data_IF_123858196456
#
_entry.id   IF_123858196456
#
_cell.length_a   1.000
_cell.length_b   1.000
_cell.length_c   1.000
_cell.angle_alpha   90.00
_cell.angle_beta   90.00
_cell.angle_gamma   90.00
#
_symmetry.space_group_name_H-M   'P 1'
#
loop_
_entity.id
_entity.type
_entity.pdbx_description
1 polymer ?
#
# COMPACT_ATOMS: atom_id res chain seq x y z
N UNK A 1 19.91 -18.49 -11.32
CA UNK A 1 20.11 -18.62 -10.16
C UNK A 1 21.38 -18.35 -9.77
N UNK A 2 22.62 -18.18 -9.67
CA UNK A 2 23.33 -17.84 -8.62
C UNK A 2 23.77 -16.56 -9.10
N UNK A 3 23.85 -15.79 -9.69
CA UNK A 3 23.52 -14.35 -9.69
C UNK A 3 22.86 -13.71 -9.07
N UNK A 4 21.54 -14.28 -9.31
CA UNK A 4 20.34 -13.91 -7.86
C UNK A 4 20.90 -14.14 -6.87
N UNK A 5 21.69 -15.32 -6.40
CA UNK A 5 21.69 -15.32 -4.74
C UNK A 5 23.04 -14.51 -4.31
N UNK A 6 23.69 -14.13 -5.10
CA UNK A 6 24.68 -13.28 -5.04
C UNK A 6 24.35 -11.85 -5.15
N UNK A 7 23.23 -11.27 -5.77
CA UNK A 7 23.05 -9.94 -5.53
C UNK A 7 22.23 -9.82 -4.58
N UNK A 8 21.48 -10.98 -3.83
CA UNK A 8 20.46 -10.92 -2.67
C UNK A 8 21.69 -10.80 -1.60
N UNK A 9 22.87 -11.54 -1.42
CA UNK A 9 24.03 -11.37 -0.68
C UNK A 9 24.64 -10.08 -0.41
N UNK A 10 24.72 -9.72 -1.36
CA UNK A 10 25.50 -8.36 -1.70
C UNK A 10 24.48 -7.12 -0.87
N UNK A 11 23.65 -7.26 -1.19
CA UNK A 11 22.48 -6.34 -0.32
C UNK A 11 22.29 -6.74 1.21
N UNK A 12 22.42 -7.82 1.71
CA UNK A 12 22.53 -8.52 3.05
C UNK A 12 23.68 -7.24 3.88
N UNK A 13 24.75 -7.37 2.59
CA UNK A 13 26.25 -7.10 3.33
C UNK A 13 25.88 -5.49 3.33
N UNK A 14 25.45 -4.73 2.49
CA UNK A 14 25.41 -3.59 2.08
C UNK A 14 24.37 -3.32 3.40
N UNK A 15 23.41 -3.67 4.17
CA UNK A 15 23.16 -3.26 5.21
C UNK A 15 22.90 -3.63 6.76
N UNK A 16 24.20 -4.55 7.02
CA UNK A 16 24.81 -4.79 7.92
C UNK A 16 25.30 -3.35 8.90
N UNK A 17 24.27 -3.89 10.12
CA UNK A 17 24.47 -2.79 11.09
C UNK A 17 23.20 -2.13 11.29
N UNK A 18 22.10 -2.23 9.95
CA UNK A 18 20.79 -1.46 10.55
C UNK A 18 19.77 -2.62 10.63
N UNK A 19 18.66 -2.33 10.77
CA UNK A 19 17.38 -3.23 11.52
C UNK A 19 17.05 -4.04 10.76
N UNK A 20 17.42 -4.03 9.15
CA UNK A 20 16.89 -4.82 8.40
C UNK A 20 17.42 -5.55 7.88
N UNK A 21 18.73 -5.99 8.33
CA UNK A 21 20.41 -7.29 8.50
C UNK A 21 19.23 -8.66 8.56
N UNK A 22 18.94 -8.77 10.29
CA UNK A 22 18.04 -9.77 10.42
C UNK A 22 17.06 -10.38 9.82
N UNK A 23 16.07 -8.89 9.65
CA UNK A 23 15.06 -9.86 8.57
C UNK A 23 15.28 -10.30 7.03
N UNK A 24 16.64 -9.47 6.25
CA UNK A 24 17.12 -10.07 5.03
C UNK A 24 17.87 -11.76 5.53
N UNK A 25 18.07 -11.57 6.61
CA UNK A 25 18.90 -12.98 6.77
C UNK A 25 18.06 -13.99 7.12
N UNK A 26 16.85 -14.03 7.65
CA UNK A 26 15.89 -14.57 8.13
C UNK A 26 15.24 -14.96 6.82
N UNK A 27 15.15 -14.08 5.63
CA UNK A 27 14.80 -14.57 4.68
C UNK A 27 15.19 -15.34 3.61
N UNK A 28 16.87 -14.82 3.80
CA UNK A 28 17.81 -15.81 2.98
C UNK A 28 17.65 -17.19 3.74
N UNK A 29 17.54 -17.44 5.08
CA UNK A 29 17.65 -19.00 5.34
C UNK A 29 16.42 -19.86 5.16
N UNK A 30 15.23 -19.34 4.58
CA UNK A 30 14.20 -20.38 4.28
C UNK A 30 14.39 -20.50 2.76
N UNK A 31 13.84 -22.01 2.68
CA UNK A 31 14.24 -22.11 0.80
C UNK A 31 13.25 -20.61 -0.29
N UNK A 32 14.18 -21.34 -1.23
CA UNK A 32 13.34 -20.54 -2.77
C UNK A 32 12.45 -19.21 -2.51
N UNK A 33 13.55 -18.43 -2.23
CA UNK A 33 12.23 -16.97 -2.22
C UNK A 33 12.73 -16.36 -3.41
N UNK A 34 11.55 -15.72 -4.02
CA UNK A 34 11.84 -14.90 -5.03
C UNK A 34 11.75 -12.91 -4.55
N UNK A 35 12.02 -12.38 -5.25
CA UNK A 35 12.36 -11.01 -5.33
C UNK A 35 11.05 -10.53 -4.96
N UNK A 36 9.96 -10.73 -5.10
CA UNK A 36 8.58 -10.36 -4.54
C UNK A 36 8.57 -10.29 -3.14
N UNK A 37 9.29 -11.41 -2.47
CA UNK A 37 8.79 -12.22 -0.78
C UNK A 37 9.17 -11.42 -0.41
N UNK A 38 11.19 -11.02 -0.60
CA UNK A 38 11.83 -9.78 -0.18
C UNK A 38 11.33 -8.75 0.02
N UNK A 39 10.53 -7.75 -1.15
CA UNK A 39 9.65 -6.77 -1.42
C UNK A 39 8.90 -6.86 -0.20
N UNK A 40 7.73 -7.54 -0.33
CA UNK A 40 6.73 -7.82 0.59
C UNK A 40 7.35 -8.20 2.03
N UNK A 41 8.10 -8.73 2.31
CA UNK A 41 8.52 -9.07 3.84
C UNK A 41 9.01 -7.37 4.04
N UNK A 42 9.78 -6.74 3.29
CA UNK A 42 10.11 -5.07 3.83
C UNK A 42 9.21 -3.95 4.43
N UNK A 43 7.96 -4.29 2.94
CA UNK A 43 6.73 -3.70 3.28
C UNK A 43 5.90 -3.91 4.49
N UNK A 44 6.07 -5.44 4.68
CA UNK A 44 4.97 -5.58 5.87
C UNK A 44 6.01 -5.13 6.85
N UNK A 45 7.37 -5.32 7.49
CA UNK A 45 8.19 -4.70 8.50
C UNK A 45 7.80 -2.90 8.22
N UNK A 46 8.25 -2.44 7.11
CA UNK A 46 7.93 -0.93 7.68
C UNK A 46 6.43 -0.71 7.49
N UNK A 47 5.23 -0.99 7.93
CA UNK A 47 4.07 -0.57 8.36
C UNK A 47 3.77 -1.50 9.30
N UNK A 48 4.40 -2.50 9.86
CA UNK A 48 4.24 -2.57 11.39
C UNK A 48 5.16 -1.63 12.29
N UNK A 49 6.48 -1.63 11.58
CA UNK A 49 7.49 -0.40 12.18
C UNK A 49 6.48 1.10 12.29
N UNK A 50 6.20 1.64 11.41
CA UNK A 50 5.34 2.43 11.33
C UNK A 50 4.05 2.55 12.84
N UNK A 51 3.40 1.62 12.18
CA UNK A 51 1.94 1.35 13.41
C UNK A 51 2.37 1.49 14.63
N UNK A 52 3.56 0.68 15.26
CA UNK A 52 4.10 0.61 16.37
C UNK A 52 4.63 1.96 17.06
N UNK A 53 5.50 2.82 16.17
CA UNK A 53 5.52 4.20 16.29
C UNK A 53 4.13 5.26 16.70
N UNK A 54 3.04 4.76 16.18
CA UNK A 54 1.80 5.77 15.89
C UNK A 54 1.04 5.50 17.21
N UNK A 55 1.32 4.06 17.58
CA UNK A 55 0.73 4.02 19.16
C UNK A 55 1.16 4.23 20.44
N UNK A 56 2.77 4.73 20.24
CA UNK A 56 3.71 5.09 21.53
C UNK A 56 2.90 6.53 21.23
N UNK A 57 2.64 7.33 20.53
CA UNK A 57 2.57 9.17 20.57
C UNK A 57 1.28 8.85 21.82
N UNK A 58 1.84 9.82 22.55
CA UNK A 58 1.38 10.26 23.85
C UNK A 58 -0.18 11.29 23.40
N UNK A 59 -0.06 12.20 22.62
CA UNK A 59 -1.14 12.94 22.14
C UNK A 59 -2.50 12.22 21.37
N UNK A 60 -3.52 12.09 22.14
CA UNK A 60 -4.28 11.03 21.52
C UNK A 60 -5.50 11.68 20.30
N UNK A 61 -5.12 13.09 20.21
CA UNK A 61 -5.70 13.41 18.86
C UNK A 61 -4.48 13.56 18.21
N UNK A 62 -3.65 13.63 17.99
CA UNK A 62 -2.29 13.48 17.16
C UNK A 62 -2.77 11.67 16.66
N UNK A 63 -2.21 10.70 17.88
CA UNK A 63 -2.56 9.25 17.73
C UNK A 63 -3.43 8.93 16.69
N UNK A 64 -4.63 9.27 16.88
CA UNK A 64 -6.02 8.83 16.34
C UNK A 64 -6.00 9.21 14.79
N UNK A 65 -5.37 10.19 14.56
CA UNK A 65 -5.12 11.32 13.20
C UNK A 65 -4.26 10.65 12.50
N UNK A 66 -2.93 10.06 12.66
CA UNK A 66 -2.16 9.47 12.33
C UNK A 66 -2.74 7.22 12.19
N UNK A 67 -3.58 7.07 13.59
CA UNK A 67 -4.19 5.90 12.99
C UNK A 67 -5.22 5.70 11.92
N UNK A 68 -6.05 6.90 11.63
CA UNK A 68 -6.54 7.04 10.38
C UNK A 68 -6.33 7.31 9.05
N UNK A 69 -4.81 8.18 8.89
CA UNK A 69 -4.20 8.28 7.11
C UNK A 69 -3.85 6.76 7.50
N UNK A 70 -2.71 6.30 8.22
CA UNK A 70 -1.69 5.29 7.85
C UNK A 70 -2.64 3.89 7.84
N UNK A 71 -3.43 4.13 8.75
CA UNK A 71 -4.89 2.97 8.72
C UNK A 71 -5.02 2.48 7.81
N UNK A 72 -5.58 4.06 6.73
CA UNK A 72 -6.41 3.78 5.52
C UNK A 72 -5.47 3.35 4.73
N UNK A 73 -4.37 3.98 4.51
CA UNK A 73 -3.09 3.40 3.92
C UNK A 73 -2.56 1.77 3.66
N UNK A 74 -2.80 1.32 5.36
CA UNK A 74 -2.42 -0.45 4.96
C UNK A 74 -3.80 -1.00 4.90
N UNK A 75 -4.78 -0.59 4.98
CA UNK A 75 -6.29 -1.14 4.29
C UNK A 75 -6.02 -1.20 3.06
N UNK A 76 -5.71 -0.44 2.47
CA UNK A 76 -5.85 -0.04 1.03
C UNK A 76 -4.28 -0.99 0.25
N UNK A 77 -3.50 -0.99 1.34
CA UNK A 77 -2.29 -1.96 0.24
C UNK A 77 -2.89 -3.75 0.48
N UNK A 78 -3.08 -3.88 1.83
CA UNK A 78 -3.69 -5.10 1.81
C UNK A 78 -5.13 -5.46 0.75
N UNK A 79 -5.63 -4.27 0.28
CA UNK A 79 -6.90 -4.91 -0.45
C UNK A 79 -6.21 -5.17 -2.09
N UNK A 80 -5.27 -4.52 -2.54
CA UNK A 80 -4.20 -4.41 -3.61
C UNK A 80 -4.11 -5.90 -4.00
N UNK A 81 -3.16 -6.27 -2.53
CA UNK A 81 -2.19 -7.30 -2.68
C UNK A 81 -3.56 -8.86 -2.64
N UNK A 82 -4.17 -8.45 -1.83
CA UNK A 82 -6.02 -9.79 -2.44
C UNK A 82 -5.79 -9.43 -3.43
N UNK A 83 -6.57 -8.72 -4.03
CA UNK A 83 -6.84 -8.20 -5.90
C UNK A 83 -5.96 -8.96 -6.56
N UNK A 84 -4.45 -8.26 -6.35
CA UNK A 84 -3.56 -8.69 -7.52
C UNK A 84 -3.08 -10.21 -7.16
N UNK A 85 -3.27 -10.96 -5.62
CA UNK A 85 -2.77 -12.02 -5.99
C UNK A 85 -3.75 -13.10 -6.19
N UNK A 86 -5.38 -12.53 -6.84
CA UNK A 86 -6.82 -13.74 -6.88
C UNK A 86 -6.15 -13.56 -8.69
N UNK A 87 -6.09 -11.82 -8.95
CA UNK A 87 -6.26 -11.57 -10.41
C UNK A 87 -5.09 -11.60 -11.18
N UNK A 88 -4.04 -11.96 -11.13
CA UNK A 88 -2.62 -12.80 -11.88
C UNK A 88 -1.72 -13.81 -11.02
N UNK A 89 -1.82 -14.08 -9.80
CA UNK A 89 -1.08 -15.04 -9.40
C UNK A 89 -1.81 -15.92 -8.91
N UNK A 90 -2.76 -16.19 -8.88
CA UNK A 90 -3.92 -17.86 -8.63
C UNK A 90 -3.42 -18.28 -7.59
N UNK A 91 -3.19 -17.47 -6.38
CA UNK A 91 -2.60 -17.54 -4.93
C UNK A 91 -4.01 -18.32 -4.19
N UNK A 92 -3.49 -19.17 -2.95
CA UNK A 92 -4.52 -19.91 -2.06
C UNK A 92 -4.85 -18.92 -0.91
N UNK A 93 -5.93 -18.92 -0.31
CA UNK A 93 -6.06 -18.13 0.82
C UNK A 93 -4.63 -17.84 1.68
N UNK A 94 -4.19 -19.27 2.22
CA UNK A 94 -3.09 -19.32 3.26
C UNK A 94 -1.74 -18.57 2.71
N UNK A 95 -1.34 -18.37 1.29
CA UNK A 95 -0.22 -17.55 0.85
C UNK A 95 -0.54 -16.12 1.02
N UNK A 96 -1.87 -15.75 0.20
CA UNK A 96 -2.16 -14.65 0.47
C UNK A 96 -2.39 -13.57 1.62
N UNK A 97 -2.65 -14.72 2.88
CA UNK A 97 -2.85 -14.36 4.16
C UNK A 97 -1.50 -14.59 4.91
N UNK A 98 -0.08 -14.70 4.32
CA UNK A 98 1.13 -14.37 4.66
C UNK A 98 1.72 -13.06 4.51
N UNK A 99 1.31 -12.02 2.91
CA UNK A 99 1.80 -11.47 2.98
C UNK A 99 0.99 -10.39 2.71
N UNK A 100 -0.36 -10.39 4.35
CA UNK A 100 -0.88 -9.04 4.77
C UNK A 100 -0.28 -8.39 6.05
N UNK A 101 -0.45 -7.33 6.28
CA UNK A 101 -0.19 -6.44 7.05
C UNK A 101 -0.92 -6.61 8.12
N UNK A 102 -0.51 -6.84 9.44
CA UNK A 102 -1.83 -7.35 10.20
C UNK A 102 -1.89 -6.55 11.04
N UNK A 103 -2.51 -5.55 10.61
CA UNK A 103 -3.36 -3.91 11.25
C UNK A 103 -4.23 -4.38 10.17
N UNK A 104 -5.49 -3.81 10.47
CA UNK A 104 -6.58 -2.78 9.91
C UNK A 104 -7.27 -1.88 10.49
N UNK A 105 -7.77 -0.89 9.70
CA UNK A 105 -8.77 0.37 10.14
C UNK A 105 -9.99 0.52 10.37
N UNK A 106 -10.58 0.38 8.89
CA UNK A 106 -11.75 0.42 8.59
C UNK A 106 -12.53 -1.03 7.90
N UNK A 107 -11.48 -1.73 7.56
CA UNK A 107 -11.66 -3.04 7.33
C UNK A 107 -12.27 -3.68 8.39
N UNK A 108 -12.90 -4.27 8.34
CA UNK A 108 -13.49 -5.75 9.77
C UNK A 108 -13.08 -6.83 10.06
N UNK A 109 -12.96 -7.29 10.46
CA UNK A 109 -11.60 -9.07 10.41
C UNK A 109 -12.83 -9.67 9.91
N UNK A 110 -14.25 -9.81 9.83
CA UNK A 110 -15.49 -10.61 8.93
C UNK A 110 -15.38 -10.26 7.50
N UNK A 111 -14.84 -8.67 6.87
CA UNK A 111 -14.91 -8.23 5.55
C UNK A 111 -13.71 -8.77 4.80
N UNK A 112 -12.25 -8.50 5.65
CA UNK A 112 -11.02 -9.37 5.30
C UNK A 112 -11.42 -10.81 5.24
N UNK A 113 -12.07 -11.50 6.19
CA UNK A 113 -11.82 -12.93 5.93
C UNK A 113 -12.56 -13.13 4.71
N UNK A 114 -13.81 -12.65 4.64
CA UNK A 114 -14.86 -12.91 3.22
C UNK A 114 -14.10 -12.49 1.69
N UNK A 115 -13.12 -11.22 1.47
CA UNK A 115 -12.50 -10.99 0.66
C UNK A 115 -11.38 -11.77 0.41
N UNK A 116 -10.75 -12.77 1.41
CA UNK A 116 -9.86 -13.75 1.10
C UNK A 116 -10.58 -14.96 0.47
N UNK A 117 -11.72 -15.19 1.29
CA UNK A 117 -12.23 -16.36 0.53
C UNK A 117 -13.09 -16.46 -0.91
N UNK A 118 -13.23 -15.46 -1.49
CA UNK A 118 -13.41 -15.10 -2.52
C UNK A 118 -12.75 -15.69 -3.61
N UNK A 119 -13.37 -16.57 -4.72
CA UNK A 119 -12.61 -17.23 -5.82
C UNK A 119 -12.12 -16.97 -6.72
N UNK A 120 -12.58 -15.52 -7.13
CA UNK A 120 -12.52 -14.75 -8.55
C UNK A 120 -11.75 -13.27 -8.24
N UNK A 121 -11.37 -12.51 -8.76
CA UNK A 121 -11.38 -10.93 -8.70
C UNK A 121 -12.49 -10.20 -8.77
N UNK A 122 -13.86 -10.75 -9.42
CA UNK A 122 -14.97 -10.24 -10.02
C UNK A 122 -15.82 -10.37 -8.61
N UNK A 123 -15.69 -11.29 -8.19
CA UNK A 123 -16.37 -11.75 -6.42
C UNK A 123 -15.98 -10.91 -5.51
N UNK A 124 -14.31 -10.66 -5.39
CA UNK A 124 -13.79 -9.87 -4.76
C UNK A 124 -13.85 -8.17 -5.05
N UNK A 125 -14.08 -8.01 -6.39
CA UNK A 125 -14.27 -6.35 -6.25
C UNK A 125 -16.14 -6.01 -5.97
N UNK A 126 -16.62 -6.81 -6.11
CA UNK A 126 -18.10 -6.61 -6.00
C UNK A 126 -18.42 -6.54 -4.28
N UNK A 127 -17.13 -7.53 -3.57
CA UNK A 127 -17.38 -7.51 -2.21
C UNK A 127 -16.12 -5.97 -1.71
N UNK A 128 -15.59 -5.78 -1.87
CA UNK A 128 -14.63 -4.13 -1.35
C UNK A 128 -15.79 -3.29 -2.44
N UNK A 129 -16.73 -2.89 -2.58
CA UNK A 129 -17.84 -2.21 -3.25
C UNK A 129 -18.59 -2.02 -2.34
N UNK A 130 -18.87 -2.85 -0.76
CA UNK A 130 -19.66 -3.17 0.19
C UNK A 130 -19.04 -2.67 1.84
N UNK A 131 -17.50 -2.38 1.25
CA UNK A 131 -17.02 -2.07 2.41
C UNK A 131 -17.29 -0.49 2.88
N UNK A 132 -16.73 0.17 4.28
CA UNK A 132 -16.70 1.17 4.38
C UNK A 132 -15.82 2.26 3.61
N UNK A 133 -15.31 2.20 2.19
CA UNK A 133 -14.63 2.52 2.03
C UNK A 133 -15.26 3.35 0.59
N UNK A 134 -16.48 2.50 -0.33
CA UNK A 134 -17.09 2.33 -0.88
C UNK A 134 -18.59 2.27 -0.95
N UNK A 135 -19.33 1.82 0.11
CA UNK A 135 -20.18 1.87 0.48
C UNK A 135 -21.37 3.09 0.27
N UNK A 136 -22.05 3.45 -0.58
CA UNK A 136 -23.17 4.41 -0.72
C UNK A 136 -22.51 5.32 -2.12
N UNK A 137 -21.58 5.22 -2.25
CA UNK A 137 -20.82 6.13 -3.45
C UNK A 137 -21.23 5.70 -4.38
N UNK A 138 -21.71 6.29 -5.20
CA UNK A 138 -22.09 6.59 -6.77
C UNK A 138 -20.99 6.31 -7.63
N UNK A 139 -19.82 6.40 -6.79
CA UNK A 139 -18.27 6.75 -8.09
C UNK A 139 -18.04 5.05 -8.30
N UNK A 140 -18.05 5.09 -9.61
CA UNK A 140 -16.93 4.08 -10.58
C UNK A 140 -15.79 4.43 -10.12
N UNK A 141 -15.31 3.15 -8.64
CA UNK A 141 -14.04 2.99 -8.20
C UNK A 141 -13.68 1.72 -8.42
N UNK A 142 -13.14 1.62 -9.66
CA UNK A 142 -12.29 -0.15 -9.73
C UNK A 142 -11.39 0.05 -8.28
N UNK A 143 -11.79 -1.10 -8.10
CA UNK A 143 -10.28 -1.15 -6.81
C UNK A 143 -8.99 -1.68 -7.19
N UNK A 144 -9.49 -1.86 -9.13
CA UNK A 144 -7.80 -1.48 -9.57
C UNK A 144 -7.12 -0.18 -10.13
N UNK A 145 -7.65 1.07 -10.00
CA UNK A 145 -7.34 2.07 -10.28
C UNK A 145 -6.20 2.90 -9.36
N UNK A 146 -5.59 3.29 -9.50
CA UNK A 146 -4.78 4.24 -8.38
C UNK A 146 -5.21 5.23 -8.77
N UNK A 147 -6.17 5.95 -9.64
CA UNK A 147 -7.17 7.17 -9.00
C UNK A 147 -8.18 6.60 -7.86
N UNK A 148 -8.78 5.69 -7.98
CA UNK A 148 -9.22 5.44 -6.72
C UNK A 148 -8.67 5.58 -5.27
N UNK A 149 -7.83 5.06 -5.27
CA UNK A 149 -6.66 4.93 -4.16
C UNK A 149 -6.60 6.32 -3.95
N UNK A 150 -5.82 7.16 -4.71
CA UNK A 150 -5.55 8.81 -4.62
C UNK A 150 -6.90 9.47 -4.24
N UNK A 151 -8.28 9.27 -4.71
CA UNK A 151 -9.17 9.76 -4.02
C UNK A 151 -9.92 9.61 -2.73
N UNK A 152 -9.38 8.15 -2.74
CA UNK A 152 -9.64 7.42 -0.73
C UNK A 152 -9.33 8.69 0.02
N UNK A 153 -8.03 8.71 -0.44
CA UNK A 153 -6.61 9.34 0.61
C UNK A 153 -6.98 10.78 0.62
N UNK A 154 -7.08 11.75 -0.95
CA UNK A 154 -7.56 12.79 -0.64
C UNK A 154 -8.81 12.99 0.32
N UNK A 155 -10.05 12.22 0.18
CA UNK A 155 -10.95 12.42 1.03
C UNK A 155 -10.89 12.26 2.25
N UNK A 156 -9.96 11.06 2.83
CA UNK A 156 -9.46 10.78 4.23
C UNK A 156 -8.56 12.08 4.36
N UNK A 157 -7.84 12.46 4.06
CA UNK A 157 -7.57 13.94 4.28
C UNK A 157 -8.34 15.64 4.47
N UNK A 158 -8.90 15.42 3.81
CA UNK A 158 -9.98 16.67 3.13
C UNK A 158 -10.75 16.44 4.70
N UNK A 159 -11.30 15.56 4.95
CA UNK A 159 -12.20 15.36 5.95
C UNK A 159 -11.61 15.52 7.19
N UNK A 160 -10.14 14.78 7.69
CA UNK A 160 -9.28 15.00 8.49
C UNK A 160 -8.93 16.20 8.86
N UNK A 161 -8.25 17.17 7.99
CA UNK A 161 -8.29 19.01 7.89
C UNK A 161 -9.48 19.53 8.55
N UNK A 162 -10.48 19.16 7.65
CA UNK A 162 -11.60 20.11 7.87
C UNK A 162 -12.12 20.26 9.85
N UNK A 163 -12.11 18.86 10.24
CA UNK A 163 -12.06 18.31 11.29
C UNK A 163 -11.05 19.27 12.36
N UNK A 164 -9.90 18.73 12.42
CA UNK A 164 -9.08 19.17 12.87
C UNK A 164 -7.91 20.02 12.39
N UNK A 165 -8.10 21.39 12.07
CA UNK A 165 -7.12 21.97 10.99
C UNK A 165 -5.68 22.78 11.82
N UNK A 166 -5.83 22.82 13.13
CA UNK A 166 -4.40 23.00 13.81
C UNK A 166 -3.68 21.88 14.18
N UNK A 167 -4.10 20.85 13.69
CA UNK A 167 -3.31 19.55 13.95
C UNK A 167 -2.29 19.53 13.25
N UNK A 168 -1.35 17.98 13.51
CA UNK A 168 -0.55 17.19 12.43
C UNK A 168 -1.15 16.71 10.92
N UNK A 169 -2.55 16.71 10.48
CA UNK A 169 -3.09 16.62 9.37
C UNK A 169 -2.69 17.52 8.31
N UNK A 170 -3.19 18.49 8.35
CA UNK A 170 -2.29 19.77 6.87
C UNK A 170 -0.93 19.38 7.34
N UNK A 171 -0.40 19.26 7.95
CA UNK A 171 1.25 18.60 7.32
C UNK A 171 1.36 17.85 6.52
N UNK A 172 0.94 16.39 6.89
CA UNK A 172 0.71 15.09 6.50
C UNK A 172 0.21 15.25 4.68
N UNK A 173 -1.08 15.86 4.69
CA UNK A 173 -1.37 16.64 3.75
C UNK A 173 -0.55 16.80 2.49
N UNK A 174 -0.05 17.84 3.02
CA UNK A 174 1.02 18.69 2.24
C UNK A 174 1.91 17.57 1.75
N UNK A 175 2.79 17.02 2.87
CA UNK A 175 3.74 15.90 2.25
C UNK A 175 3.07 15.01 1.21
N UNK A 176 2.17 14.52 1.27
CA UNK A 176 1.05 13.64 0.49
C UNK A 176 1.02 14.00 -0.92
N UNK A 177 0.56 15.88 -0.92
CA UNK A 177 0.45 15.93 -2.33
C UNK A 177 1.79 16.51 -3.14
N UNK A 178 2.80 16.37 -1.92
CA UNK A 178 4.27 16.52 -2.35
C UNK A 178 4.90 15.34 -3.13
N UNK A 179 4.68 14.54 -2.49
CA UNK A 179 5.51 13.03 -2.98
C UNK A 179 4.42 13.00 -4.51
N UNK A 180 3.01 13.06 -4.48
CA UNK A 180 2.22 12.73 -5.80
C UNK A 180 3.06 13.47 -7.14
N UNK A 181 2.77 14.80 -6.60
CA UNK A 181 3.85 15.68 -7.33
C UNK A 181 4.91 15.46 -8.15
N UNK A 182 5.76 14.96 -7.28
CA UNK A 182 7.07 14.53 -7.79
C UNK A 182 7.04 13.20 -8.36
N UNK A 183 5.58 12.04 -7.87
CA UNK A 183 5.74 11.08 -9.05
C UNK A 183 5.02 11.62 -10.46
N UNK A 184 4.14 12.19 -10.15
CA UNK A 184 3.10 12.81 -11.49
C UNK A 184 4.89 13.23 -12.68
N UNK A 185 5.34 13.90 -11.49
CA UNK A 185 7.10 14.74 -12.70
C UNK A 185 7.86 13.92 -13.17
N UNK A 186 7.97 12.78 -12.79
CA UNK A 186 9.09 11.20 -13.02
C UNK A 186 8.31 10.65 -13.76
N UNK A 187 6.99 10.34 -13.82
CA UNK A 187 6.17 9.42 -14.87
C UNK A 187 6.35 10.82 -16.16
N UNK A 188 6.12 11.94 -16.21
CA UNK A 188 6.21 12.60 -17.33
C UNK A 188 7.97 12.74 -18.04
N UNK A 189 9.06 12.76 -17.19
CA UNK A 189 10.34 12.88 -17.32
C UNK A 189 10.50 11.11 -18.28
N UNK A 190 10.08 9.96 -17.75
CA UNK A 190 10.38 8.66 -17.58
C UNK A 190 9.79 8.85 -19.05
N UNK A 191 8.14 9.02 -19.34
CA UNK A 191 7.79 9.13 -20.81
C UNK A 191 8.31 9.88 -21.92
N UNK A 192 9.26 11.37 -21.29
CA UNK A 192 10.08 11.85 -22.60
C UNK A 192 11.00 10.97 -22.94
N UNK A 193 11.66 10.21 -22.03
CA UNK A 193 13.12 9.84 -22.04
C UNK A 193 12.73 8.25 -23.21
N UNK A 194 11.40 7.85 -22.80
CA UNK A 194 10.87 6.35 -23.61
C UNK A 194 10.31 6.58 -24.81
N UNK A 195 10.40 8.42 -25.27
CA UNK A 195 10.20 8.96 -26.04
C UNK A 195 8.09 8.47 -26.84
N UNK A 196 7.54 8.62 -25.20
CA UNK A 196 6.34 8.05 -25.52
C UNK A 196 5.95 9.85 -26.14
N UNK A 197 4.66 9.13 -26.78
CA UNK A 197 3.83 10.12 -27.71
C UNK A 197 3.02 11.36 -26.30
N UNK A 198 3.09 12.93 -26.22
CA UNK A 198 3.12 13.72 -25.67
C UNK A 198 1.75 13.31 -24.93
N UNK A 199 0.96 13.03 -25.96
CA UNK A 199 -0.82 12.73 -25.39
C UNK A 199 -1.19 11.47 -24.96
N UNK A 200 0.32 10.60 -24.69
CA UNK A 200 0.07 9.24 -24.20
C UNK A 200 1.22 9.98 -22.80
N UNK A 201 1.43 10.53 -22.54
CA UNK A 201 2.65 11.05 -21.41
C UNK A 201 1.29 11.83 -20.61
N UNK A 202 0.28 12.79 -21.20
CA UNK A 202 -0.47 13.57 -20.57
C UNK A 202 -1.82 12.83 -19.73
N UNK A 203 -2.26 11.43 -21.01
CA UNK A 203 -3.52 10.59 -20.37
C UNK A 203 -2.99 9.45 -19.05
N UNK A 204 -1.63 9.29 -19.41
CA UNK A 204 -0.79 8.42 -18.20
C UNK A 204 -0.93 9.62 -16.87
N UNK A 205 -0.73 10.95 -16.79
CA UNK A 205 -0.58 11.93 -15.62
C UNK A 205 -1.88 12.44 -15.29
N UNK A 206 -2.95 12.61 -16.72
CA UNK A 206 -4.50 12.89 -15.57
C UNK A 206 -5.36 11.51 -15.62
N UNK A 207 -4.71 10.80 -15.88
CA UNK A 207 -5.37 9.08 -15.34
C UNK A 207 -4.93 8.58 -13.96
N UNK A 208 -4.11 9.23 -13.23
CA UNK A 208 -3.71 9.64 -12.11
C UNK A 208 -3.80 9.74 -11.40
#
# INVERSE_FOLDING_TARGET
>A
SDVYKRQVQELIQAVTGTEYESLLKELESAAEKSYADYAFALDIYYYKKVWKEITKVSDKETRQILEQIFGTEIDWQNLMWMYRAKRFYSMGEADVKKHQIPVSCRLRSAETKRLLETETAEQFVEFVRQTAYFRGKQAVLEPEDELTWERVMIRTYEKICKKHPMSVAPVLRYLYEKEHEIDLLTTALEGIRYRIPPYEIRDLIFAM
#
